data_IF_280488079698
#
_entry.id   IF_280488079698
#
_cell.length_a   1.000
_cell.length_b   1.000
_cell.length_c   1.000
_cell.angle_alpha   90.00
_cell.angle_beta   90.00
_cell.angle_gamma   90.00
#
_symmetry.space_group_name_H-M   'P 1'
#
loop_
_entity.id
_entity.type
_entity.pdbx_description
1 polymer ?
#
# COMPACT_ATOMS: atom_id res chain seq x y z
N UNK A 1 -2.25 27.47 16.11
CA UNK A 1 -3.06 25.74 16.26
C UNK A 1 -2.97 25.46 17.53
N UNK A 2 -4.01 25.52 17.88
CA UNK A 2 -3.83 23.99 19.33
C UNK A 2 -3.66 23.16 19.30
N UNK A 3 -2.59 22.11 20.22
CA UNK A 3 -2.01 21.34 20.06
C UNK A 3 -3.15 20.12 20.38
N UNK A 4 -2.86 18.97 19.58
CA UNK A 4 -3.82 17.61 19.04
C UNK A 4 -2.93 16.61 19.18
N UNK A 5 -2.91 16.45 20.40
CA UNK A 5 -1.97 14.68 21.05
C UNK A 5 -2.50 14.09 19.70
N UNK A 6 -1.72 13.06 19.12
CA UNK A 6 -1.97 12.06 18.17
C UNK A 6 -1.75 10.53 18.36
N UNK A 7 -2.65 9.68 18.16
CA UNK A 7 -2.97 8.17 18.40
C UNK A 7 -1.34 7.74 18.99
N UNK A 8 -0.02 8.22 18.12
CA UNK A 8 1.25 7.83 17.99
C UNK A 8 2.06 7.76 19.64
N UNK A 9 1.23 8.95 20.36
CA UNK A 9 1.43 9.36 21.59
C UNK A 9 1.19 8.97 23.01
N UNK A 10 -0.13 8.00 22.36
CA UNK A 10 -0.63 7.68 23.83
C UNK A 10 -0.45 5.99 23.98
N UNK A 11 -1.03 5.24 22.44
CA UNK A 11 -0.54 3.31 22.82
C UNK A 11 -1.19 3.01 20.98
N UNK A 12 -0.60 2.22 20.71
CA UNK A 12 -0.84 1.33 19.60
C UNK A 12 -0.95 0.22 20.31
N UNK A 13 -1.64 -1.08 19.23
CA UNK A 13 -1.39 -2.64 18.80
C UNK A 13 -0.17 -3.09 18.70
N UNK A 14 0.69 -3.10 19.69
CA UNK A 14 1.96 -3.46 19.66
C UNK A 14 2.09 -4.62 19.00
N UNK A 15 1.27 -5.66 20.03
CA UNK A 15 1.36 -7.51 19.55
C UNK A 15 1.33 -7.06 18.28
N UNK A 16 0.16 -6.79 17.56
CA UNK A 16 -0.49 -7.00 16.43
C UNK A 16 0.88 -6.28 15.35
N UNK A 17 0.77 -5.12 15.59
CA UNK A 17 2.41 -4.73 14.52
C UNK A 17 3.44 -5.44 14.54
N UNK A 18 3.69 -5.95 15.57
CA UNK A 18 5.05 -7.04 16.11
C UNK A 18 4.58 -8.44 14.94
N UNK A 19 3.48 -9.09 15.31
CA UNK A 19 3.28 -10.39 14.96
C UNK A 19 3.82 -9.78 13.27
N UNK A 20 3.03 -8.96 12.52
CA UNK A 20 3.04 -9.08 11.50
C UNK A 20 4.21 -8.46 10.54
N UNK A 21 4.85 -7.65 11.63
CA UNK A 21 6.82 -6.77 11.25
C UNK A 21 7.46 -8.17 10.78
N UNK A 22 7.18 -9.18 11.90
CA UNK A 22 7.96 -10.63 12.20
C UNK A 22 7.11 -11.40 10.85
N UNK A 23 5.98 -11.46 10.53
CA UNK A 23 5.37 -12.55 9.36
C UNK A 23 6.11 -12.06 8.05
N UNK A 24 6.03 -10.65 7.88
CA UNK A 24 7.19 -10.43 6.80
C UNK A 24 8.26 -10.52 6.17
N UNK A 25 8.86 -11.09 7.28
CA UNK A 25 10.14 -11.79 6.78
C UNK A 25 10.20 -13.39 5.96
N UNK A 26 8.76 -13.68 6.32
CA UNK A 26 8.93 -14.98 5.82
C UNK A 26 7.78 -15.30 4.32
N UNK A 27 7.59 -13.90 3.89
CA UNK A 27 6.77 -14.06 3.04
C UNK A 27 7.15 -13.86 1.59
N UNK A 28 7.26 -14.80 0.85
CA UNK A 28 8.37 -15.38 -0.54
C UNK A 28 7.29 -14.78 -1.91
N UNK A 29 6.39 -14.48 -2.11
CA UNK A 29 5.69 -13.86 -2.93
C UNK A 29 4.86 -12.72 -2.90
N UNK A 30 4.81 -11.90 -4.02
CA UNK A 30 3.91 -10.36 -3.91
C UNK A 30 4.56 -9.48 -2.79
N UNK A 31 5.75 -9.55 -2.03
CA UNK A 31 5.84 -8.63 -0.87
C UNK A 31 6.83 -8.07 -1.90
N UNK A 32 6.89 -6.32 -1.45
CA UNK A 32 7.86 -5.50 -2.14
C UNK A 32 9.28 -6.21 -1.83
N UNK A 33 9.47 -6.36 -1.36
CA UNK A 33 10.50 -6.92 -0.56
C UNK A 33 11.66 -8.20 -1.03
N UNK A 34 10.62 -8.93 -1.97
CA UNK A 34 10.96 -10.00 -2.40
C UNK A 34 11.80 -9.52 -4.52
N UNK A 35 11.30 -8.22 -4.65
CA UNK A 35 12.19 -7.43 -6.00
C UNK A 35 13.67 -7.48 -5.80
N UNK A 36 13.83 -6.88 -4.32
CA UNK A 36 15.27 -6.71 -3.86
C UNK A 36 15.56 -7.25 -2.40
N UNK A 37 16.26 -7.24 -1.92
CA UNK A 37 16.86 -7.75 -0.45
C UNK A 37 17.80 -6.13 -0.42
N UNK A 38 17.06 -5.08 0.12
CA UNK A 38 17.77 -3.54 0.66
C UNK A 38 18.04 -4.34 2.30
N UNK A 39 19.33 -4.28 3.17
CA UNK A 39 20.14 -4.29 4.01
C UNK A 39 19.40 -3.67 5.17
N UNK A 40 18.87 -2.51 5.14
CA UNK A 40 18.27 -1.81 6.25
C UNK A 40 16.84 -1.80 6.07
N UNK A 41 15.94 -3.20 5.53
CA UNK A 41 14.36 -3.03 6.02
C UNK A 41 13.78 -2.95 6.90
N UNK A 42 12.36 -1.88 6.45
CA UNK A 42 11.91 -1.22 7.41
C UNK A 42 10.76 -2.05 7.27
N UNK A 43 9.86 -2.64 8.26
CA UNK A 43 8.55 -3.37 8.12
C UNK A 43 7.90 -2.48 7.82
N UNK A 44 6.96 -3.06 6.75
CA UNK A 44 5.68 -2.02 6.15
C UNK A 44 4.23 -1.85 6.88
N UNK A 45 4.23 -2.79 7.67
CA UNK A 45 3.42 -2.86 9.09
C UNK A 45 3.37 -2.01 9.97
N UNK A 46 4.63 -1.80 10.26
CA UNK A 46 5.29 -0.50 11.30
C UNK A 46 5.44 0.61 10.62
N UNK A 47 5.81 0.83 9.78
CA UNK A 47 5.93 2.05 8.77
C UNK A 47 4.39 2.70 8.65
N UNK A 48 3.55 1.69 7.99
CA UNK A 48 1.95 2.36 8.52
C UNK A 48 1.53 2.63 9.16
N UNK A 49 1.87 1.60 10.43
CA UNK A 49 0.96 1.95 11.38
C UNK A 49 1.57 3.77 12.11
N UNK A 50 3.07 3.97 11.66
CA UNK A 50 3.62 5.14 12.50
C UNK A 50 3.12 5.86 11.71
N UNK A 51 2.61 6.11 10.13
CA UNK A 51 2.81 6.89 9.49
C UNK A 51 0.91 7.76 9.68
N UNK A 52 -0.13 6.18 9.92
CA UNK A 52 -1.13 6.34 10.38
C UNK A 52 -1.65 7.14 11.66
N UNK A 53 -0.98 6.22 12.49
CA UNK A 53 -1.16 6.51 14.07
C UNK A 53 -0.61 8.65 14.29
N UNK A 54 0.22 8.88 13.19
CA UNK A 54 0.65 10.17 13.19
C UNK A 54 -0.08 11.40 12.87
N UNK A 55 -1.09 11.05 12.16
CA UNK A 55 -2.00 11.48 11.56
C UNK A 55 -3.36 11.47 12.20
N UNK A 56 -3.80 10.28 12.85
CA UNK A 56 -4.96 10.55 13.61
C UNK A 56 -4.81 10.95 15.06
N UNK A 57 -5.85 11.99 15.35
CA UNK A 57 -5.90 12.14 16.69
C UNK A 57 -6.07 11.34 17.55
N UNK A 58 -5.69 11.73 18.94
CA UNK A 58 -6.26 10.32 20.13
C UNK A 58 -7.69 11.09 20.03
N UNK A 59 -8.60 10.41 20.93
CA UNK A 59 -9.84 10.90 21.52
C UNK A 59 -9.77 12.43 22.57
N UNK A 60 -8.79 11.84 23.33
CA UNK A 60 -9.07 13.19 24.28
C UNK A 60 -8.37 14.53 24.05
N UNK A 61 -7.99 14.16 22.59
CA UNK A 61 -8.00 15.91 22.18
C UNK A 61 -9.13 16.30 21.57
N UNK A 62 -10.24 15.97 21.64
CA UNK A 62 -11.86 16.24 21.13
C UNK A 62 -12.66 16.28 21.98
N UNK A 63 -12.64 16.73 23.47
CA UNK A 63 -13.77 16.87 24.46
C UNK A 63 -14.96 17.16 24.17
N UNK A 64 -15.36 17.81 23.38
CA UNK A 64 -16.87 18.70 22.82
C UNK A 64 -17.48 17.08 22.05
N UNK A 65 -16.55 16.21 21.82
CA UNK A 65 -17.08 14.90 21.03
C UNK A 65 -17.09 13.58 21.64
N UNK A 66 -15.80 13.52 22.81
CA UNK A 66 -15.45 12.48 23.50
C UNK A 66 -15.57 12.96 24.69
N UNK A 67 -16.80 13.78 25.59
CA UNK A 67 -16.91 13.88 27.15
C UNK A 67 -16.29 13.05 27.82
N UNK A 68 -16.35 12.02 27.81
CA UNK A 68 -15.86 10.71 29.20
C UNK A 68 -14.97 9.87 28.54
N UNK A 69 -14.38 9.42 29.92
CA UNK A 69 -13.42 8.74 29.54
C UNK A 69 -13.89 7.31 29.17
N UNK A 70 -15.07 7.10 29.43
CA UNK A 70 -15.47 5.57 28.76
C UNK A 70 -15.13 5.87 26.97
N UNK A 71 -16.00 6.89 26.94
CA UNK A 71 -16.19 7.44 24.84
C UNK A 71 -14.61 7.45 24.57
N UNK A 72 -13.66 8.18 25.16
CA UNK A 72 -12.43 8.20 24.46
C UNK A 72 -11.89 7.01 24.34
N UNK A 73 -11.62 6.07 25.25
CA UNK A 73 -11.90 4.72 25.75
C UNK A 73 -12.29 3.61 24.34
N UNK A 74 -13.85 4.22 24.32
CA UNK A 74 -14.70 3.41 23.06
C UNK A 74 -13.90 3.48 21.83
N UNK A 75 -13.83 4.95 21.77
CA UNK A 75 -13.60 5.62 20.21
C UNK A 75 -11.63 5.19 19.92
N UNK A 76 -11.25 4.94 21.03
CA UNK A 76 -9.39 4.49 21.14
C UNK A 76 -9.00 3.54 20.48
N UNK A 77 -10.38 2.00 21.13
CA UNK A 77 -10.43 1.12 20.54
C UNK A 77 -10.71 0.86 19.57
N UNK A 78 -11.67 1.73 18.93
CA UNK A 78 -12.64 1.29 17.83
C UNK A 78 -11.13 2.04 16.45
N UNK A 79 -10.54 2.59 16.98
CA UNK A 79 -8.90 3.27 16.05
C UNK A 79 -7.89 2.03 16.40
N UNK A 80 -7.85 1.35 17.43
CA UNK A 80 -7.25 0.02 17.11
C UNK A 80 -7.50 -0.71 16.52
N UNK A 81 -8.60 -1.03 16.46
CA UNK A 81 -9.21 -2.54 15.48
C UNK A 81 -9.34 -1.64 14.31
N UNK A 82 -9.37 -0.44 13.81
CA UNK A 82 -8.69 -0.04 12.40
C UNK A 82 -6.91 -0.48 12.12
N UNK A 83 -6.43 -0.01 13.00
CA UNK A 83 -4.86 -0.04 12.76
C UNK A 83 -4.28 -1.52 12.94
N UNK A 84 -4.74 -2.12 13.88
CA UNK A 84 -4.72 -4.01 14.11
C UNK A 84 -5.18 -4.36 15.03
N UNK A 85 -6.04 -5.45 14.82
CA UNK A 85 -6.15 -6.59 16.03
C UNK A 85 -5.95 -7.83 15.58
N UNK A 86 -6.18 -9.12 16.95
CA UNK A 86 -5.57 -9.84 17.21
C UNK A 86 -6.70 -10.87 16.86
N UNK A 87 -7.53 -12.12 15.97
CA UNK A 87 -8.36 -12.68 16.05
C UNK A 87 -7.99 -13.97 16.00
N UNK A 88 -8.56 -15.03 16.69
CA UNK A 88 -8.16 -16.18 16.64
C UNK A 88 -9.24 -17.14 15.76
N UNK A 89 -8.42 -18.06 14.94
CA UNK A 89 -8.98 -18.50 13.55
C UNK A 89 -8.95 -20.24 13.82
N UNK A 90 -10.14 -21.14 13.78
CA UNK A 90 -9.83 -22.14 13.86
C UNK A 90 -9.61 -23.29 12.88
N UNK A 91 -8.81 -24.03 12.70
CA UNK A 91 -8.61 -25.23 11.41
C UNK A 91 -9.88 -26.33 11.42
N UNK A 92 -10.27 -26.90 10.12
CA UNK A 92 -11.40 -28.12 10.44
C UNK A 92 -10.52 -29.14 10.91
N UNK A 93 -9.21 -28.78 11.58
CA UNK A 93 -8.74 -30.30 12.82
C UNK A 93 -9.03 -29.82 14.17
N UNK A 94 -9.74 -28.31 14.52
CA UNK A 94 -9.62 -27.81 15.81
C UNK A 94 -8.47 -26.92 16.36
N UNK A 95 -7.36 -26.58 16.02
CA UNK A 95 -6.30 -26.12 15.86
C UNK A 95 -6.39 -24.22 16.06
N UNK A 96 -6.37 -24.31 16.86
CA UNK A 96 -6.28 -22.61 17.28
C UNK A 96 -5.15 -21.73 16.80
N UNK A 97 -5.33 -20.80 15.79
CA UNK A 97 -4.33 -20.13 15.54
C UNK A 97 -4.69 -18.47 15.29
N UNK A 98 -3.43 -17.53 15.88
CA UNK A 98 -3.84 -16.22 16.18
C UNK A 98 -3.45 -15.56 14.68
N UNK A 99 -4.05 -14.77 14.23
CA UNK A 99 -4.17 -14.18 13.12
C UNK A 99 -4.32 -12.72 13.31
N UNK A 100 -3.63 -12.04 12.42
CA UNK A 100 -3.74 -9.72 12.72
C UNK A 100 -4.52 -9.56 11.31
N UNK A 101 -5.40 -8.52 11.76
CA UNK A 101 -6.46 -8.32 10.98
C UNK A 101 -6.11 -6.48 11.18
N UNK A 102 -6.70 -5.82 10.17
CA UNK A 102 -6.99 -4.69 10.18
C UNK A 102 -5.36 -4.08 9.54
N UNK A 103 -4.99 -2.94 9.49
CA UNK A 103 -4.06 -1.73 8.34
C UNK A 103 -3.02 -2.59 8.43
N UNK A 104 -2.33 -2.88 8.93
CA UNK A 104 -1.22 -3.77 9.89
C UNK A 104 -0.93 -4.81 8.84
N UNK A 105 -2.56 -5.48 8.82
CA UNK A 105 -2.16 -6.91 8.16
C UNK A 105 -1.75 -7.02 6.96
N UNK A 106 -0.91 -7.57 6.54
CA UNK A 106 -0.36 -7.83 4.94
C UNK A 106 -1.63 -8.10 4.29
N UNK A 107 -2.18 -9.21 4.81
CA UNK A 107 -3.29 -9.73 3.69
C UNK A 107 -4.81 -9.07 3.25
N UNK A 108 -4.99 -8.05 4.61
CA UNK A 108 -6.10 -7.41 4.22
C UNK A 108 -6.12 -5.74 3.80
N UNK A 109 -4.64 -5.44 3.55
CA UNK A 109 -4.75 -4.34 3.03
C UNK A 109 -4.25 -4.54 1.53
N UNK A 110 -3.81 -5.70 0.84
CA UNK A 110 -3.95 -6.01 -0.40
C UNK A 110 -5.27 -6.86 -0.71
N UNK A 111 -6.32 -7.23 0.17
CA UNK A 111 -7.28 -7.34 -0.52
C UNK A 111 -8.16 -6.49 -1.09
N UNK A 112 -8.98 -6.28 -1.78
CA UNK A 112 -9.60 -4.80 -2.16
C UNK A 112 -11.05 -4.87 -1.73
N UNK A 113 -11.49 -6.01 -1.18
CA UNK A 113 -12.63 -6.28 -0.63
C UNK A 113 -12.67 -5.94 0.90
N UNK A 114 -11.32 -6.03 1.15
CA UNK A 114 -11.55 -5.63 3.08
C UNK A 114 -12.40 -4.22 3.86
N UNK A 115 -11.77 -3.18 2.27
CA UNK A 115 -12.40 -1.90 2.88
C UNK A 115 -11.35 -1.88 3.69
N UNK A 116 -10.01 -1.78 4.40
CA UNK A 116 -9.13 -1.53 5.52
C UNK A 116 -8.87 -0.16 5.04
N UNK A 117 -8.03 0.09 4.08
CA UNK A 117 -7.34 1.24 3.36
C UNK A 117 -8.43 2.17 3.08
N UNK A 118 -9.58 2.27 2.69
CA UNK A 118 -10.66 3.00 2.91
C UNK A 118 -11.29 3.31 4.57
N UNK A 119 -11.08 2.77 5.10
CA UNK A 119 -11.48 3.15 6.58
C UNK A 119 -10.35 4.03 7.06
N UNK A 120 -9.13 3.33 6.88
CA UNK A 120 -7.76 4.14 7.39
C UNK A 120 -7.82 5.83 6.66
N UNK A 121 -8.09 5.92 5.61
CA UNK A 121 -7.81 7.03 4.77
C UNK A 121 -9.01 7.95 4.98
N UNK A 122 -10.08 7.23 5.21
CA UNK A 122 -11.70 8.36 5.58
C UNK A 122 -11.03 8.75 7.18
N UNK A 123 -10.49 8.15 8.38
CA UNK A 123 -10.10 8.47 9.51
C UNK A 123 -9.03 9.55 9.10
N UNK A 124 -7.88 9.59 8.58
CA UNK A 124 -7.05 10.42 8.20
C UNK A 124 -8.22 11.89 7.82
N UNK A 125 -8.71 12.10 6.97
CA UNK A 125 -9.47 12.91 6.05
C UNK A 125 -10.77 13.58 7.59
N UNK A 126 -11.23 12.72 8.52
CA UNK A 126 -11.90 12.91 9.76
C UNK A 126 -11.28 14.04 10.70
N UNK A 127 -9.79 13.54 10.58
CA UNK A 127 -8.83 14.29 11.74
C UNK A 127 -9.07 15.60 11.27
N UNK A 128 -8.61 15.47 9.90
CA UNK A 128 -8.10 16.70 9.21
C UNK A 128 -8.89 17.86 8.97
N UNK A 129 -10.65 16.89 8.74
CA UNK A 129 -11.51 18.08 8.60
C UNK A 129 -11.91 18.90 9.87
N UNK A 130 -11.96 17.91 11.10
CA UNK A 130 -12.30 18.62 12.27
C UNK A 130 -11.19 19.64 12.44
N UNK A 131 -10.10 19.16 12.67
CA UNK A 131 -9.41 20.49 12.94
C UNK A 131 -9.56 21.46 12.35
N UNK A 132 -9.86 21.62 10.96
CA UNK A 132 -10.48 23.13 10.25
C UNK A 132 -12.12 23.10 10.06
N UNK A 133 -12.87 22.73 11.43
CA UNK A 133 -14.00 22.76 11.53
C UNK A 133 -15.07 22.36 10.59
N UNK A 134 -14.45 21.77 9.75
CA UNK A 134 -14.80 21.15 8.35
C UNK A 134 -15.42 20.23 8.42
N UNK A 135 -16.51 19.70 7.69
CA UNK A 135 -17.72 18.47 8.06
C UNK A 135 -16.59 16.99 6.48
N UNK A 136 -16.68 16.41 7.29
CA UNK A 136 -15.45 15.01 6.25
C UNK A 136 -16.21 15.04 5.02
N UNK A 137 -15.50 14.70 4.20
CA UNK A 137 -15.76 14.20 3.04
C UNK A 137 -16.39 12.62 2.99
N UNK A 138 -17.34 12.01 2.63
CA UNK A 138 -17.96 10.85 2.16
C UNK A 138 -17.47 9.77 1.19
N UNK A 139 -17.61 10.49 -0.18
CA UNK A 139 -17.25 9.57 -1.26
C UNK A 139 -15.65 8.97 -1.25
N UNK A 140 -15.15 8.39 -1.62
CA UNK A 140 -13.65 7.83 -1.63
C UNK A 140 -12.81 8.52 -2.55
N UNK A 141 -13.31 9.40 -3.50
CA UNK A 141 -12.56 9.89 -4.51
C UNK A 141 -12.53 11.36 -3.75
N UNK A 142 -13.52 11.82 -2.94
CA UNK A 142 -13.52 13.25 -2.24
C UNK A 142 -12.34 12.94 -0.77
N UNK A 143 -12.57 11.94 -0.35
CA UNK A 143 -11.26 11.48 0.89
C UNK A 143 -10.06 11.30 0.33
N UNK A 144 -10.01 11.43 -1.16
CA UNK A 144 -8.22 10.89 -1.38
C UNK A 144 -7.97 12.24 -2.09
N UNK A 145 -9.20 13.56 -2.28
CA UNK A 145 -8.55 14.62 -2.83
C UNK A 145 -8.35 15.70 -1.35
N UNK A 146 -9.18 15.29 -0.60
CA UNK A 146 -8.92 15.76 0.67
C UNK A 146 -7.65 15.64 1.21
N UNK A 147 -7.14 14.92 1.66
CA UNK A 147 -5.82 13.96 2.13
C UNK A 147 -4.64 14.68 1.03
N UNK A 148 -4.62 14.69 0.04
CA UNK A 148 -3.62 14.93 -0.97
C UNK A 148 -3.44 16.37 -0.47
N UNK A 149 -5.14 17.15 -0.81
CA UNK A 149 -4.71 18.66 -0.29
C UNK A 149 -4.09 19.58 0.93
N UNK A 150 -4.72 18.18 2.05
CA UNK A 150 -4.81 18.92 3.50
C UNK A 150 -3.67 18.16 4.28
N UNK A 151 -3.38 16.99 3.87
CA UNK A 151 -2.47 15.80 4.72
C UNK A 151 -1.23 16.77 4.44
N UNK A 152 -0.41 16.83 5.23
CA UNK A 152 1.10 17.03 5.60
C UNK A 152 2.05 15.74 4.51
N UNK A 153 2.65 16.48 3.61
CA UNK A 153 3.52 15.45 2.83
C UNK A 153 4.32 14.39 3.89
N UNK A 154 4.54 13.15 3.56
CA UNK A 154 5.75 12.35 3.80
C UNK A 154 6.57 12.41 3.18
N UNK A 155 8.04 12.93 4.35
CA UNK A 155 9.77 13.03 3.81
C UNK A 155 10.58 11.74 4.28
N UNK A 156 10.65 11.03 3.57
CA UNK A 156 11.98 10.20 4.13
C UNK A 156 13.38 10.44 3.50
N UNK A 157 14.42 10.93 4.14
CA UNK A 157 15.20 11.53 3.47
C UNK A 157 16.38 10.40 3.33
N UNK A 158 16.17 9.21 3.87
CA UNK A 158 16.85 7.80 3.98
C UNK A 158 16.12 6.36 3.64
N UNK A 159 15.26 6.88 2.22
CA UNK A 159 14.25 5.72 1.82
C UNK A 159 14.89 4.52 1.70
N UNK A 160 15.89 4.07 1.36
CA UNK A 160 16.54 2.60 1.31
C UNK A 160 15.53 1.81 0.00
N UNK A 161 15.38 0.95 0.50
CA UNK A 161 14.04 0.12 0.17
C UNK A 161 12.48 0.69 -0.09
N UNK A 162 12.38 1.65 0.24
CA UNK A 162 11.38 2.69 -0.38
C UNK A 162 9.93 2.18 0.70
N UNK A 163 10.64 1.83 2.10
CA UNK A 163 9.00 1.10 3.06
C UNK A 163 8.03 2.32 3.45
N UNK A 164 8.30 3.49 3.70
CA UNK A 164 7.78 4.89 4.42
C UNK A 164 7.01 4.97 2.79
N UNK A 165 7.54 5.70 1.56
CA UNK A 165 6.68 6.58 1.04
C UNK A 165 5.79 5.54 -0.01
N UNK A 166 6.40 4.27 0.20
CA UNK A 166 5.01 3.30 -0.28
C UNK A 166 3.61 3.18 0.42
N UNK A 167 3.97 2.84 1.47
CA UNK A 167 3.13 3.06 2.60
C UNK A 167 1.95 4.65 2.96
N UNK A 168 3.09 5.77 2.83
CA UNK A 168 2.29 6.76 2.64
C UNK A 168 1.67 7.13 1.28
N UNK A 169 2.00 6.63 0.32
CA UNK A 169 0.94 6.57 -1.05
C UNK A 169 -0.54 5.52 -0.74
N UNK A 170 -0.15 4.67 -0.52
CA UNK A 170 -1.30 4.04 0.12
C UNK A 170 -2.09 4.40 0.79
N UNK A 171 -1.58 5.25 1.73
CA UNK A 171 -2.58 6.45 2.64
C UNK A 171 -3.25 7.51 2.19
N UNK A 172 -2.54 7.54 0.55
CA UNK A 172 -3.54 8.90 0.06
C UNK A 172 -2.26 9.89 0.24
N UNK A 173 -1.24 10.25 1.50
CA UNK A 173 -0.48 10.94 1.33
C UNK A 173 0.73 11.36 0.33
N UNK A 174 0.93 12.50 -0.06
CA UNK A 174 1.90 12.78 -0.95
C UNK A 174 3.23 12.64 -0.48
N UNK A 175 4.48 11.74 -0.67
CA UNK A 175 5.43 11.49 -0.35
C UNK A 175 6.43 11.99 -0.88
N UNK A 176 8.12 12.21 -0.62
CA UNK A 176 8.96 12.70 -1.49
C UNK A 176 9.59 11.48 -0.29
N UNK A 177 10.83 11.04 -1.06
CA UNK A 177 11.69 10.17 -0.77
C UNK A 177 13.47 10.35 -1.59
N UNK A 178 14.42 10.28 -0.57
CA UNK A 178 15.64 10.47 -0.98
C UNK A 178 16.69 9.56 -0.64
N UNK A 179 17.39 9.25 -1.46
CA UNK A 179 18.28 8.35 -0.97
C UNK A 179 19.78 8.42 -1.50
N UNK A 180 20.71 8.68 -1.26
CA UNK A 180 22.33 8.60 -1.77
C UNK A 180 22.53 7.50 -2.93
N UNK A 181 22.23 6.82 -2.64
CA UNK A 181 22.30 5.45 -3.46
C UNK A 181 21.67 5.29 -4.59
N UNK A 182 22.03 5.21 -5.84
CA UNK A 182 21.42 5.10 -6.88
C UNK A 182 20.14 3.80 -7.01
N UNK A 183 20.76 3.06 -6.68
CA UNK A 183 19.96 1.45 -6.72
C UNK A 183 18.70 2.29 -5.08
N UNK A 184 18.59 2.47 -4.42
CA UNK A 184 17.86 2.69 -3.84
C UNK A 184 16.68 3.33 -4.10
N UNK A 185 17.45 4.84 -4.80
CA UNK A 185 16.45 5.46 -5.99
C UNK A 185 15.65 4.55 -6.98
N UNK A 186 16.40 4.17 -7.47
CA UNK A 186 15.44 3.01 -8.75
C UNK A 186 14.79 1.77 -8.38
N UNK A 187 15.22 1.24 -6.64
CA UNK A 187 14.07 0.31 -6.13
C UNK A 187 12.77 1.43 -5.67
N UNK A 188 12.79 2.64 -5.82
CA UNK A 188 11.74 2.85 -5.00
C UNK A 188 10.63 3.60 -6.37
N UNK A 189 11.57 4.14 -7.25
CA UNK A 189 11.42 4.52 -8.63
C UNK A 189 10.32 3.00 -9.00
N UNK A 190 10.88 1.97 -9.16
CA UNK A 190 10.50 0.71 -9.66
C UNK A 190 9.05 0.32 -8.46
N UNK A 191 8.98 0.68 -7.36
CA UNK A 191 7.84 0.44 -6.42
C UNK A 191 6.94 1.29 -6.85
N UNK A 192 7.33 2.21 -6.71
CA UNK A 192 6.35 3.57 -6.28
C UNK A 192 6.00 4.75 -7.38
N UNK A 193 6.89 5.07 -8.29
CA UNK A 193 6.53 5.81 -9.32
C UNK A 193 6.19 5.21 -10.92
N UNK A 194 6.54 4.43 -10.71
CA UNK A 194 6.70 3.48 -12.48
C UNK A 194 5.22 2.66 -12.88
N UNK A 195 5.13 1.79 -11.60
CA UNK A 195 3.23 0.86 -11.76
C UNK A 195 2.58 1.70 -11.94
N UNK A 196 2.27 2.65 -11.03
CA UNK A 196 0.68 3.52 -11.18
C UNK A 196 0.64 4.52 -12.63
N UNK A 197 1.71 4.77 -12.81
CA UNK A 197 2.12 5.44 -14.30
C UNK A 197 1.62 4.53 -15.58
N UNK A 198 1.64 3.16 -15.74
CA UNK A 198 1.42 2.58 -16.00
C UNK A 198 -0.10 1.39 -16.00
N UNK A 199 -1.05 2.18 -14.66
CA UNK A 199 -2.08 1.02 -14.46
C UNK A 199 -2.98 1.04 -15.52
N UNK A 200 -3.18 -0.30 -15.45
CA UNK A 200 -4.43 -0.65 -16.71
C UNK A 200 -3.93 -0.43 -18.40
N UNK A 201 -2.63 0.00 -18.30
CA UNK A 201 -2.69 -0.04 -19.68
C UNK A 201 -1.70 -1.35 -20.36
N UNK A 202 -2.21 -0.97 -21.52
CA UNK A 202 -1.93 -2.87 -22.31
C UNK A 202 -0.19 -2.51 -21.95
N UNK A 203 0.23 -3.82 -22.40
CA UNK A 203 1.89 -3.92 -22.81
C UNK A 203 1.89 -3.29 -23.92
N UNK A 204 3.54 -3.01 -24.42
CA UNK A 204 3.72 -2.69 -25.84
C UNK A 204 4.53 -3.37 -26.65
N UNK A 205 5.10 -4.59 -26.24
CA UNK A 205 5.70 -5.40 -26.20
C UNK A 205 5.50 -6.36 -27.77
N UNK A 206 5.87 -6.63 -28.59
CA UNK A 206 5.18 -7.34 -30.34
C UNK A 206 4.49 -8.04 -30.14
N UNK A 207 4.42 -9.37 -28.85
CA UNK A 207 3.84 -10.45 -28.54
C UNK A 207 2.27 -10.34 -27.65
N UNK A 208 2.34 -9.08 -26.78
CA UNK A 208 1.30 -9.42 -26.07
C UNK A 208 0.88 -8.04 -26.51
N UNK A 209 1.07 -7.01 -27.05
CA UNK A 209 0.63 -5.70 -27.33
C UNK A 209 -0.77 -6.05 -28.36
N UNK A 210 -2.11 -5.34 -28.01
CA UNK A 210 -2.96 -5.94 -29.05
C UNK A 210 -2.82 -5.18 -30.22
N UNK A 211 -2.32 -6.14 -31.34
CA UNK A 211 -2.43 -5.51 -32.67
C UNK A 211 -3.93 -4.89 -32.94
N UNK A 212 -4.00 -4.19 -33.49
CA UNK A 212 -5.00 -4.00 -34.33
C UNK A 212 -5.72 -5.20 -35.60
N UNK A 213 -6.94 -5.30 -35.25
CA UNK A 213 -6.65 -6.57 -35.96
C UNK A 213 -6.58 -6.89 -37.62
N UNK A 214 -5.36 -6.75 -38.09
CA UNK A 214 -5.10 -7.21 -39.28
C UNK A 214 -6.33 -7.19 -40.17
N UNK A 215 -6.47 -6.61 -40.68
CA UNK A 215 -8.11 -7.25 -41.93
C UNK A 215 -7.66 -8.93 -42.79
N UNK A 216 -8.46 -9.56 -42.05
CA UNK A 216 -8.16 -11.05 -42.12
C UNK A 216 -8.67 -11.37 -43.67
N UNK A 217 -7.95 -11.14 -44.88
CA UNK A 217 -8.59 -12.51 -45.75
C UNK A 217 -8.82 -13.45 -45.08
N UNK A 218 -10.28 -14.10 -44.80
CA UNK A 218 -10.57 -15.63 -44.86
C UNK A 218 -9.51 -16.65 -44.63
N UNK A 219 -9.72 -16.89 -43.04
CA UNK A 219 -9.89 -18.82 -43.15
C UNK A 219 -8.44 -18.75 -41.94
N UNK A 220 -8.93 -19.66 -40.86
CA UNK A 220 -8.84 -21.29 -40.35
C UNK A 220 -7.59 -20.84 -39.35
N UNK A 221 -8.40 -20.77 -38.30
CA UNK A 221 -7.77 -21.64 -37.12
C UNK A 221 -7.51 -20.02 -35.95
N UNK A 222 -8.43 -20.35 -34.51
CA UNK A 222 -8.61 -20.26 -33.89
C UNK A 222 -7.40 -19.75 -32.50
N UNK A 223 -7.35 -18.39 -32.87
CA UNK A 223 -5.78 -17.92 -31.81
C UNK A 223 -6.47 -17.16 -31.00
N UNK A 224 -6.18 -17.88 -29.65
CA UNK A 224 -7.49 -17.00 -28.31
C UNK A 224 -6.65 -15.68 -28.18
N UNK A 225 -8.02 -15.01 -28.83
CA UNK A 225 -7.60 -12.85 -28.32
C UNK A 225 -8.50 -12.83 -27.40
N UNK A 226 -7.97 -12.62 -26.43
CA UNK A 226 -8.56 -12.18 -25.48
C UNK A 226 -8.11 -12.06 -23.96
N UNK A 227 -7.24 -11.26 -23.76
CA UNK A 227 -6.94 -10.37 -22.73
C UNK A 227 -7.80 -9.26 -23.01
N UNK A 228 -9.14 -9.21 -22.59
CA UNK A 228 -10.33 -7.89 -23.73
C UNK A 228 -10.00 -6.99 -22.36
N UNK A 229 -8.90 -6.63 -21.21
CA UNK A 229 -8.69 -5.63 -20.55
C UNK A 229 -7.49 -5.87 -20.05
N UNK A 230 -6.80 -5.19 -19.86
CA UNK A 230 -5.39 -5.42 -18.81
C UNK A 230 -5.57 -4.37 -17.44
N UNK A 231 -5.40 -5.31 -16.53
CA UNK A 231 -5.71 -4.92 -15.30
C UNK A 231 -4.66 -4.49 -13.86
N UNK A 232 -4.54 -3.14 -13.61
CA UNK A 232 -3.52 -2.91 -12.26
C UNK A 232 -1.81 -3.01 -13.40
N UNK A 233 -1.16 -3.55 -12.81
CA UNK A 233 0.16 -3.72 -13.76
C UNK A 233 0.86 -4.86 -14.61
N UNK A 234 -0.49 -5.27 -15.12
CA UNK A 234 -0.50 -6.58 -15.82
C UNK A 234 -0.01 -6.54 -17.13
N UNK A 235 -0.22 -5.07 -18.07
CA UNK A 235 0.80 -4.71 -19.10
C UNK A 235 2.01 -4.24 -18.66
N UNK A 236 2.51 -3.32 -17.92
CA UNK A 236 3.99 -3.35 -17.96
C UNK A 236 4.38 -4.73 -16.76
N UNK A 237 4.26 -6.08 -16.33
CA UNK A 237 4.97 -6.64 -16.10
C UNK A 237 4.93 -8.09 -17.36
N UNK A 238 4.31 -7.40 -18.40
CA UNK A 238 3.94 -8.68 -19.66
C UNK A 238 5.57 -7.88 -20.41
N UNK A 239 5.54 -6.50 -20.34
CA UNK A 239 6.49 -6.01 -20.86
C UNK A 239 8.41 -6.32 -20.32
N UNK A 240 8.07 -6.05 -18.98
CA UNK A 240 9.31 -6.74 -17.73
C UNK A 240 9.65 -7.99 -18.33
N UNK A 241 8.59 -8.56 -18.36
CA UNK A 241 8.98 -10.55 -18.54
C UNK A 241 10.05 -10.48 -20.03
N UNK A 242 8.95 -9.81 -21.06
CA UNK A 242 9.31 -9.99 -22.54
C UNK A 242 10.79 -9.40 -22.89
N UNK A 243 11.00 -8.03 -22.66
CA UNK A 243 12.41 -7.31 -22.55
C UNK A 243 13.43 -7.86 -21.40
N UNK A 244 13.01 -8.24 -20.28
CA UNK A 244 13.82 -8.90 -19.62
C UNK A 244 14.45 -10.55 -20.21
N UNK A 245 13.68 -10.64 -20.74
CA UNK A 245 13.96 -12.41 -21.88
C UNK A 245 15.08 -11.84 -22.98
N UNK A 246 14.59 -10.90 -23.82
CA UNK A 246 14.78 -10.58 -24.71
C UNK A 246 16.39 -9.75 -24.19
N UNK A 247 16.32 -8.96 -23.21
CA UNK A 247 17.66 -8.78 -22.61
C UNK A 247 18.84 -9.91 -22.43
N UNK A 248 18.48 -10.67 -21.84
CA UNK A 248 19.12 -12.18 -21.53
C UNK A 248 19.68 -12.90 -22.35
N UNK A 249 18.65 -13.22 -23.91
CA UNK A 249 19.16 -13.63 -24.66
C UNK A 249 20.80 -12.85 -25.43
N UNK A 250 20.14 -11.53 -25.89
CA UNK A 250 21.42 -10.91 -26.36
C UNK A 250 22.49 -10.52 -25.55
N UNK A 251 22.23 -10.96 -23.99
CA UNK A 251 23.54 -10.79 -23.45
C UNK A 251 23.93 -11.99 -23.32
N UNK A 252 23.47 -12.95 -23.67
CA UNK A 252 24.13 -14.53 -23.73
C UNK A 252 24.65 -14.72 -24.82
N UNK A 253 24.46 -14.02 -26.02
CA UNK A 253 24.85 -14.24 -27.34
C UNK A 253 25.76 -13.40 -27.53
N UNK A 254 26.58 -12.51 -26.78
CA UNK A 254 27.08 -11.22 -27.04
C UNK A 254 28.47 -11.46 -25.75
N UNK A 255 28.20 -12.31 -24.67
CA UNK A 255 28.89 -12.66 -23.78
C UNK A 255 28.78 -13.72 -23.09
N UNK A 256 28.40 -14.37 -23.56
CA UNK A 256 27.84 -16.12 -22.64
C UNK A 256 28.94 -17.16 -23.86
N UNK A 257 30.24 -17.23 -22.87
CA UNK A 257 30.97 -17.97 -23.50
C UNK A 257 31.44 -18.88 -22.15
#
# INVERSE_FOLDING_TARGET
>A
MTYRKKLIEVALPLEAINMESAREKSIRHGHPSTLHLWWARRPLAACRAVLWASLVDDPSSWPDRFPTEEEQTQERQRLFDILGRITIETDNKGNTKQVVRGLVSWDEINDPKSGVLEKAQREIARCLAWDRGEEPPTKLDGVREYIAKYAPPAYDPFAGGGSIPLEAQRLGLEAHASDLNPVAVLINKALIEIPPTFKDQAAVNPVDCPHPPAPSPQGRGGVKTGLSRWYGSQGLAADVRYYGGWMREQAFERIGH
#
